data_IF_882421284239
#
_entry.id   IF_882421284239
#
_cell.length_a   1.000
_cell.length_b   1.000
_cell.length_c   1.000
_cell.angle_alpha   90.00
_cell.angle_beta   90.00
_cell.angle_gamma   90.00
#
_symmetry.space_group_name_H-M   'P 1'
#
loop_
_entity.id
_entity.type
_entity.pdbx_description
1 polymer ?
#
# COMPACT_ATOMS: atom_id res chain seq x y z
N UNK A 1 -7.55 12.08 4.74
CA UNK A 1 -7.03 10.44 5.36
C UNK A 1 -8.22 9.45 4.76
N UNK A 2 -7.43 8.16 4.24
CA UNK A 2 -8.48 7.40 4.03
C UNK A 2 -7.34 5.87 4.23
N UNK A 3 -7.87 5.62 5.65
CA UNK A 3 -7.41 4.84 6.39
C UNK A 3 -9.20 3.34 6.95
N UNK A 4 -9.99 3.78 6.85
CA UNK A 4 -10.63 2.73 6.96
C UNK A 4 -11.07 1.51 6.46
N UNK A 5 -11.27 0.67 5.77
CA UNK A 5 -12.03 -0.18 4.88
C UNK A 5 -13.88 0.30 3.90
N UNK A 6 -14.40 1.30 4.88
CA UNK A 6 -15.52 1.79 4.46
C UNK A 6 -15.10 3.22 3.70
N UNK A 7 -13.90 3.71 3.96
CA UNK A 7 -13.46 4.55 3.15
C UNK A 7 -12.97 4.12 1.90
N UNK A 8 -12.35 3.12 1.88
CA UNK A 8 -11.56 2.58 0.71
C UNK A 8 -12.73 1.97 -0.35
N UNK A 9 -13.71 1.28 0.45
CA UNK A 9 -14.71 0.96 -0.83
C UNK A 9 -15.65 2.00 -1.42
N UNK A 10 -15.79 3.27 -0.59
CA UNK A 10 -16.21 4.68 -1.85
C UNK A 10 -15.19 5.32 -1.71
N UNK A 11 -14.02 4.94 -2.08
CA UNK A 11 -12.90 6.10 -2.35
C UNK A 11 -13.14 7.11 -4.09
N UNK A 12 -13.82 6.28 -4.88
CA UNK A 12 -14.32 6.86 -5.92
C UNK A 12 -15.51 8.03 -5.72
N UNK A 13 -15.99 7.94 -4.50
CA UNK A 13 -17.22 8.76 -4.52
C UNK A 13 -16.34 9.96 -3.58
N UNK A 14 -15.67 9.59 -2.71
CA UNK A 14 -14.94 10.77 -1.92
C UNK A 14 -13.92 11.54 -2.49
N UNK A 15 -13.27 10.88 -3.95
CA UNK A 15 -12.18 11.63 -4.79
C UNK A 15 -13.07 12.44 -5.59
N UNK A 16 -14.35 12.46 -5.46
CA UNK A 16 -15.12 13.50 -5.81
C UNK A 16 -15.05 15.26 -5.04
N UNK A 17 -15.14 15.00 -4.08
CA UNK A 17 -15.20 15.79 -2.54
C UNK A 17 -13.43 16.40 -2.29
N UNK A 18 -12.77 15.45 -2.18
CA UNK A 18 -11.23 15.50 -1.74
C UNK A 18 -10.21 16.37 -2.47
N UNK A 19 -9.25 17.33 -2.37
CA UNK A 19 -8.03 17.86 -3.46
C UNK A 19 -6.99 17.00 -3.79
N UNK A 20 -6.61 15.97 -2.25
CA UNK A 20 -6.03 14.90 -2.67
C UNK A 20 -6.03 13.88 -1.68
N UNK A 21 -5.63 12.54 -1.47
CA UNK A 21 -5.74 11.35 -0.63
C UNK A 21 -4.44 11.22 0.31
N UNK A 22 -4.30 11.01 1.36
CA UNK A 22 -3.56 10.64 2.32
C UNK A 22 -3.78 9.32 2.54
N UNK A 23 -3.53 7.88 2.56
CA UNK A 23 -3.59 6.55 2.78
C UNK A 23 -2.40 6.26 4.11
N UNK A 24 -3.59 5.98 5.17
CA UNK A 24 -2.81 5.65 6.57
C UNK A 24 -2.71 3.96 7.05
N UNK A 25 -1.84 4.06 6.37
CA UNK A 25 -2.18 2.30 6.16
C UNK A 25 -1.49 1.88 7.60
N UNK A 26 -1.36 2.19 8.65
CA UNK A 26 -1.34 1.21 9.87
C UNK A 26 -2.76 1.37 10.36
N UNK A 27 -3.47 2.06 9.94
CA UNK A 27 -5.02 1.98 10.71
C UNK A 27 -5.93 1.70 9.31
N UNK A 28 -5.12 1.27 8.58
CA UNK A 28 -6.31 0.76 7.20
C UNK A 28 -5.93 -1.02 6.98
N UNK A 29 -4.56 -1.26 7.79
CA UNK A 29 -4.35 -2.56 7.92
C UNK A 29 -5.19 -3.15 9.13
N UNK A 30 -5.07 -2.65 10.23
CA UNK A 30 -5.47 -2.78 11.82
C UNK A 30 -7.13 -3.17 11.39
N UNK A 31 -7.96 -1.75 10.73
CA UNK A 31 -9.51 -2.09 10.52
C UNK A 31 -9.48 -3.05 9.56
N UNK A 32 -8.77 -3.38 8.08
CA UNK A 32 -9.33 -4.25 7.23
C UNK A 32 -8.85 -5.84 8.19
N UNK A 33 -8.02 -5.76 8.78
CA UNK A 33 -7.65 -7.17 9.77
C UNK A 33 -8.60 -7.53 10.65
N UNK A 34 -9.51 -6.03 11.15
CA UNK A 34 -10.06 -6.62 12.67
C UNK A 34 -9.15 -6.55 13.63
N UNK A 35 -8.01 -6.14 13.38
CA UNK A 35 -6.42 -6.89 14.68
C UNK A 35 -6.29 -5.43 15.18
N UNK A 36 -5.91 -5.21 16.59
CA UNK A 36 -5.44 -4.35 17.68
C UNK A 36 -3.76 -4.61 17.14
N UNK A 37 -3.31 -3.70 16.23
CA UNK A 37 -1.67 -3.93 16.58
C UNK A 37 -0.97 -3.61 17.78
N UNK A 38 -1.94 -3.25 19.13
CA UNK A 38 -1.11 -3.07 20.26
C UNK A 38 -1.16 -3.97 21.23
N UNK A 39 -2.09 -5.26 20.32
CA UNK A 39 -2.05 -6.68 21.09
C UNK A 39 -1.52 -7.37 21.19
N UNK A 40 -0.06 -7.90 21.73
CA UNK A 40 1.02 -9.34 21.40
C UNK A 40 0.18 -9.97 21.42
N UNK A 41 -1.01 -10.37 21.76
CA UNK A 41 -1.57 -11.99 21.88
C UNK A 41 -1.99 -11.66 19.96
N UNK A 42 -2.70 -11.01 19.30
CA UNK A 42 -3.35 -11.13 18.21
C UNK A 42 -2.30 -10.08 17.33
N UNK A 43 -1.25 -9.84 17.49
CA UNK A 43 -0.50 -8.71 16.32
C UNK A 43 0.40 -9.23 15.44
N UNK A 44 0.45 -10.90 15.49
CA UNK A 44 0.82 -11.95 14.18
C UNK A 44 -0.04 -11.69 13.28
N UNK A 45 -1.34 -11.03 13.21
CA UNK A 45 -2.56 -11.34 11.92
C UNK A 45 -2.46 -10.49 11.33
N UNK A 46 -1.60 -9.14 12.10
CA UNK A 46 -1.64 -7.36 11.80
C UNK A 46 -0.46 -7.96 10.49
N UNK A 47 -1.02 -7.74 8.89
CA UNK A 47 0.13 -7.38 8.13
C UNK A 47 -0.46 -7.06 6.87
N UNK A 48 0.36 -6.07 6.48
CA UNK A 48 0.19 -4.73 5.15
C UNK A 48 0.41 -5.97 3.72
N UNK A 49 1.22 -7.25 3.84
CA UNK A 49 0.94 -8.22 2.95
C UNK A 49 -0.41 -8.89 2.41
N UNK A 50 -1.14 -8.52 3.27
CA UNK A 50 -2.39 -9.49 3.18
C UNK A 50 -3.02 -8.89 1.93
N UNK A 51 -3.96 -9.88 1.04
CA UNK A 51 -4.38 -10.02 -0.58
C UNK A 51 -5.52 -8.52 -0.07
N UNK A 52 -6.18 -8.60 1.02
CA UNK A 52 -7.17 -7.61 1.42
C UNK A 52 -6.76 -7.02 1.29
N UNK A 53 -5.70 -5.96 2.21
CA UNK A 53 -4.80 -4.88 2.58
C UNK A 53 -4.31 -4.46 0.85
N UNK A 54 -3.59 -4.85 -0.16
CA UNK A 54 -3.21 -4.32 -1.51
C UNK A 54 -4.04 -3.95 -1.93
N UNK A 55 -5.02 -4.96 -2.22
CA UNK A 55 -6.49 -4.35 -3.01
C UNK A 55 -6.89 -3.37 -2.74
N UNK A 56 -6.93 -3.16 -1.32
CA UNK A 56 -7.70 -1.94 -0.23
C UNK A 56 -6.38 -0.78 -0.90
N UNK A 57 -5.34 -0.92 -0.70
CA UNK A 57 -4.48 0.32 -1.02
C UNK A 57 -4.61 0.31 -2.95
N UNK A 58 -4.63 -0.65 -3.70
CA UNK A 58 -4.81 -0.34 -5.22
C UNK A 58 -6.22 0.63 -5.28
N UNK A 59 -7.14 0.05 -4.57
CA UNK A 59 -8.49 0.75 -4.99
C UNK A 59 -8.41 1.95 -4.62
N UNK A 60 -7.81 2.67 -3.57
CA UNK A 60 -7.93 4.12 -2.97
C UNK A 60 -7.14 4.82 -4.05
N UNK A 61 -5.61 4.31 -4.59
CA UNK A 61 -4.93 5.10 -5.57
C UNK A 61 -5.27 4.91 -6.72
N UNK A 62 -5.88 4.07 -7.56
CA UNK A 62 -6.64 4.03 -8.29
C UNK A 62 -8.10 4.81 -8.58
N UNK A 63 -8.39 4.92 -7.49
CA UNK A 63 -10.07 5.99 -7.48
C UNK A 63 -9.35 7.56 -7.52
N UNK A 64 -8.08 7.59 -7.01
CA UNK A 64 -7.81 9.25 -6.60
C UNK A 64 -7.27 9.49 -7.67
N UNK A 65 -6.67 8.71 -8.68
CA UNK A 65 -6.03 8.59 -9.99
C UNK A 65 -6.89 8.89 -11.31
N UNK A 66 -7.98 7.90 -11.21
CA UNK A 66 -8.99 8.05 -11.63
C UNK A 66 -9.86 9.87 -11.97
N UNK A 67 -10.06 10.04 -10.32
CA UNK A 67 -10.16 11.67 -10.45
C UNK A 67 -9.37 12.75 -10.62
N UNK A 68 -7.80 12.65 -11.18
CA UNK A 68 -7.07 13.33 -11.04
C UNK A 68 -6.67 14.08 -10.23
N UNK A 69 -6.76 13.39 -8.71
CA UNK A 69 -6.20 13.83 -7.66
C UNK A 69 -5.06 13.38 -7.25
N UNK A 70 -3.88 14.36 -6.37
CA UNK A 70 -2.72 13.53 -6.02
C UNK A 70 -3.33 12.41 -4.78
N UNK A 71 -2.81 11.74 -4.62
CA UNK A 71 -2.21 10.60 -3.83
C UNK A 71 -1.35 9.82 -3.13
N UNK A 72 -0.72 10.68 -1.80
CA UNK A 72 0.61 10.10 -1.13
C UNK A 72 -0.30 8.92 -0.10
N UNK A 73 0.62 8.32 0.36
CA UNK A 73 0.77 7.29 1.68
C UNK A 73 1.64 7.59 2.56
N UNK A 74 1.15 7.37 3.81
CA UNK A 74 1.62 7.13 5.11
C UNK A 74 1.73 6.34 5.98
N UNK A 75 2.43 6.07 7.08
CA UNK A 75 2.49 4.78 7.48
C UNK A 75 3.50 3.99 6.98
N UNK A 76 4.18 2.84 7.91
CA UNK A 76 5.25 1.84 8.19
C UNK A 76 5.33 1.46 6.03
N UNK A 77 4.12 1.05 5.81
CA UNK A 77 4.07 0.17 4.40
C UNK A 77 4.77 1.51 3.57
N UNK A 78 4.61 2.54 3.44
CA UNK A 78 5.18 3.69 2.20
C UNK A 78 6.83 3.57 2.22
N UNK A 79 7.49 3.08 3.40
CA UNK A 79 9.01 2.73 3.14
C UNK A 79 9.37 1.33 3.46
N UNK A 80 8.44 0.55 3.31
CA UNK A 80 8.65 -0.88 2.75
C UNK A 80 9.00 -1.04 1.70
N UNK A 81 10.65 -1.40 1.68
CA UNK A 81 11.18 -2.14 0.60
C UNK A 81 10.65 -3.05 -0.48
N UNK A 82 10.02 -3.96 -0.01
CA UNK A 82 9.17 -5.26 -0.74
C UNK A 82 7.89 -4.15 -1.07
N UNK A 83 6.85 -3.85 -0.28
CA UNK A 83 5.87 -2.59 -0.97
C UNK A 83 6.18 -2.11 -1.85
N UNK A 84 7.16 -0.94 -2.24
CA UNK A 84 7.66 -0.07 -3.07
C UNK A 84 7.08 -0.41 -4.31
N UNK A 85 7.25 -1.38 -4.93
CA UNK A 85 6.87 -1.85 -5.85
C UNK A 85 5.57 -1.74 -7.13
N UNK A 86 5.02 -2.50 -5.33
CA UNK A 86 3.12 -2.53 -5.68
C UNK A 86 3.02 -1.49 -5.68
N UNK A 87 3.30 -0.65 -4.83
CA UNK A 87 3.03 1.01 -4.84
C UNK A 87 3.02 2.06 -6.18
N UNK A 88 4.15 1.50 -6.59
CA UNK A 88 4.90 2.22 -8.13
C UNK A 88 3.48 1.40 -9.29
N UNK A 89 3.54 0.66 -8.98
CA UNK A 89 2.65 -0.42 -10.03
C UNK A 89 1.05 0.57 -9.87
N UNK A 90 0.55 0.50 -8.80
CA UNK A 90 -0.88 1.56 -8.46
C UNK A 90 -1.09 2.54 -9.03
N UNK A 91 0.07 3.06 -8.86
CA UNK A 91 0.71 4.87 -9.33
C UNK A 91 0.65 5.67 -8.03
N UNK A 92 0.98 5.09 -7.28
CA UNK A 92 1.14 6.12 -6.14
C UNK A 92 1.67 7.14 -6.39
N UNK A 93 1.41 8.73 -6.38
CA UNK A 93 2.35 9.57 -6.07
C UNK A 93 3.48 10.09 -5.14
N UNK A 94 2.96 10.00 -4.00
CA UNK A 94 3.93 10.21 -2.60
C UNK A 94 3.55 9.17 -1.89
N UNK A 95 5.27 9.20 -1.50
CA UNK A 95 5.74 8.16 -0.20
C UNK A 95 6.37 9.56 0.78
N UNK A 96 5.62 9.13 1.82
CA UNK A 96 5.18 9.85 3.02
C UNK A 96 5.78 9.29 4.16
N UNK A 97 7.53 9.06 4.62
CA UNK A 97 8.20 8.78 5.50
C UNK A 97 9.09 9.36 6.16
N UNK A 98 9.47 8.56 7.30
CA UNK A 98 10.57 9.39 8.30
C UNK A 98 12.27 10.20 7.85
N UNK A 99 12.28 11.03 7.78
CA UNK A 99 13.69 11.61 7.46
C UNK A 99 14.73 10.78 7.30
N UNK A 100 14.95 9.34 8.29
CA UNK A 100 15.77 9.03 8.14
C UNK A 100 15.71 7.63 7.11
N UNK A 101 14.20 7.54 6.39
CA UNK A 101 13.68 6.84 5.30
C UNK A 101 13.90 7.39 4.12
N UNK A 102 14.17 8.96 4.03
CA UNK A 102 13.87 9.24 2.77
C UNK A 102 14.82 8.43 1.70
N UNK A 103 16.63 9.08 2.44
CA UNK A 103 17.08 7.88 1.09
C UNK A 103 17.11 6.73 0.64
N UNK A 104 16.61 5.33 1.43
CA UNK A 104 17.02 4.11 1.25
C UNK A 104 15.04 4.11 0.56
N UNK A 105 14.26 4.80 0.90
CA UNK A 105 13.06 4.48 0.24
C UNK A 105 13.01 5.44 -1.34
N UNK A 106 14.48 6.25 -1.75
CA UNK A 106 14.41 6.88 -2.98
C UNK A 106 15.37 5.39 -3.70
N UNK A 107 16.29 5.02 -2.85
CA UNK A 107 16.89 4.54 -3.65
C UNK A 107 16.38 2.94 -4.35
N UNK A 108 15.55 2.51 -3.00
CA UNK A 108 14.60 1.32 -3.60
C UNK A 108 13.62 1.71 -4.97
N UNK A 109 12.95 3.03 -5.18
CA UNK A 109 12.15 3.70 -5.91
C UNK A 109 13.12 3.12 -7.24
N UNK A 110 14.12 3.59 -7.40
CA UNK A 110 15.07 4.22 -8.44
C UNK A 110 15.42 2.57 -8.96
N UNK A 111 15.06 1.42 -8.44
CA UNK A 111 15.84 0.03 -8.59
C UNK A 111 14.56 -0.63 -9.39
N UNK A 112 13.76 0.03 -9.73
CA UNK A 112 12.32 -0.45 -10.43
C UNK A 112 11.64 0.48 -11.70
N UNK A 113 11.69 -0.41 -12.74
CA UNK A 113 10.87 0.49 -14.02
C UNK A 113 9.57 -0.02 -13.57
N UNK A 114 8.54 1.23 -14.28
CA UNK A 114 7.04 0.82 -14.07
C UNK A 114 6.36 -1.01 -14.63
N UNK A 115 7.20 -0.87 -15.79
CA UNK A 115 7.00 -2.76 -16.66
C UNK A 115 7.41 -3.52 -15.46
N UNK A 116 7.96 -3.84 -15.02
CA UNK A 116 9.10 -4.95 -14.04
C UNK A 116 7.53 -4.89 -12.17
N UNK A 117 7.76 -3.93 -12.19
CA UNK A 117 6.58 -3.10 -11.05
C UNK A 117 5.45 -3.70 -11.42
N UNK A 118 4.81 -3.72 -12.45
CA UNK A 118 3.45 -4.03 -13.24
C UNK A 118 3.10 -5.42 -13.25
N UNK A 119 4.74 -6.61 -13.67
CA UNK A 119 4.38 -7.37 -13.65
C UNK A 119 4.82 -8.57 -12.28
N UNK A 120 5.49 -7.64 -11.50
CA UNK A 120 5.29 -8.42 -10.23
C UNK A 120 4.12 -8.36 -8.98
N UNK A 121 3.40 -7.16 -9.66
CA UNK A 121 1.82 -6.53 -9.25
C UNK A 121 1.02 -7.57 -9.22
N UNK A 122 0.98 -7.80 -10.72
CA UNK A 122 -0.17 -8.77 -11.33
C UNK A 122 0.16 -10.41 -10.24
N UNK A 123 1.70 -10.25 -10.59
CA UNK A 123 1.17 -11.76 -9.85
C UNK A 123 1.08 -11.44 -8.25
N UNK A 124 1.39 -10.67 -7.12
CA UNK A 124 0.95 -10.67 -5.97
C UNK A 124 -0.22 -10.79 -5.87
N UNK A 125 -1.13 -9.61 -6.71
CA UNK A 125 -2.49 -9.67 -6.70
C UNK A 125 -3.28 -10.94 -7.01
N UNK A 126 -2.49 -12.10 -7.79
CA UNK A 126 -3.07 -13.23 -7.73
C UNK A 126 -3.27 -14.24 -6.98
N UNK A 127 -2.34 -13.65 -5.67
CA UNK A 127 -2.09 -14.78 -4.97
C UNK A 127 -3.36 -14.82 -3.49
N UNK A 128 -3.13 -15.84 -2.67
CA UNK A 128 -4.50 -15.75 -2.02
C UNK A 128 -3.94 -15.73 -0.59
N UNK A 129 -2.79 -15.84 -0.32
CA UNK A 129 -2.48 -16.05 1.59
C UNK A 129 -1.42 -14.62 1.52
N UNK A 130 -1.03 -14.05 2.54
CA UNK A 130 -0.13 -13.18 2.96
C UNK A 130 1.64 -13.88 2.55
N UNK A 131 1.38 -15.31 3.59
CA UNK A 131 2.80 -15.69 3.21
C UNK A 131 3.36 -16.05 1.69
N UNK A 132 2.43 -16.09 0.62
CA UNK A 132 2.48 -16.39 -0.87
C UNK A 132 3.19 -14.93 -1.13
N UNK A 133 2.32 -13.93 -0.36
CA UNK A 133 2.68 -12.60 -1.69
C UNK A 133 4.11 -12.12 -0.45
N UNK A 134 4.04 -12.36 0.46
CA UNK A 134 5.49 -11.61 0.97
C UNK A 134 6.97 -12.93 0.69
N UNK A 135 6.67 -13.88 0.45
CA UNK A 135 7.43 -15.03 -0.07
C UNK A 135 8.05 -14.59 -1.42
N UNK A 136 6.56 -14.19 -2.45
CA UNK A 136 6.95 -13.84 -3.67
C UNK A 136 8.08 -12.37 -4.09
N UNK A 137 7.50 -11.49 -2.98
CA UNK A 137 7.87 -9.96 -2.81
C UNK A 137 9.54 -10.52 -2.12
N UNK A 138 9.93 -11.10 -1.19
CA UNK A 138 11.13 -11.33 -0.79
C UNK A 138 11.99 -12.14 -1.69
N UNK A 139 11.72 -12.38 -2.83
CA UNK A 139 12.07 -13.37 -3.89
C UNK A 139 12.67 -12.28 -4.55
N UNK A 140 11.90 -11.42 -5.28
CA UNK A 140 12.05 -10.28 -6.25
C UNK A 140 12.52 -8.96 -5.14
N UNK A 141 13.21 -9.14 -4.30
CA UNK A 141 13.63 -8.24 -3.68
C UNK A 141 14.86 -7.24 -3.92
N UNK A 142 15.09 -6.15 -4.20
CA UNK A 142 16.38 -5.45 -4.77
C UNK A 142 17.29 -5.06 -4.27
#
# INVERSE_FOLDING_TARGET
>A
MIETPAASLIADLLAKEADFFSIGTNDLTQYTMAVDRGNAKVAYLYSSYNPAVLRSMKNIIEAANAAGIMVGMCGEAAADPLLIPLLISFGLGEFSVSATSVLATRGTIAKWSKAEADELAAKALSLATETEVAELLKANAR
#
